data_IF_087044292000
#
_entry.id   IF_087044292000
#
_cell.length_a   1.000
_cell.length_b   1.000
_cell.length_c   1.000
_cell.angle_alpha   90.00
_cell.angle_beta   90.00
_cell.angle_gamma   90.00
#
_symmetry.space_group_name_H-M   'P 1'
#
loop_
_entity.id
_entity.type
_entity.pdbx_description
1 polymer ?
#
# COMPACT_ATOMS: atom_id res chain seq x y z
N UNK A 1 -10.42 2.54 -5.00
CA UNK A 1 -10.92 1.38 -4.03
C UNK A 1 -11.53 1.81 -2.95
N UNK A 2 -12.11 1.32 -2.59
CA UNK A 2 -12.61 1.63 -0.92
C UNK A 2 -11.53 0.96 0.10
N UNK A 3 -11.25 1.68 1.77
CA UNK A 3 -10.79 1.84 1.84
C UNK A 3 -10.77 -0.12 2.91
N UNK A 4 -10.23 -0.90 3.54
CA UNK A 4 -10.36 -2.46 3.84
C UNK A 4 -11.31 -1.85 5.23
N UNK A 5 -12.15 -3.29 5.25
CA UNK A 5 -12.94 -3.64 6.73
C UNK A 5 -12.90 -4.39 6.66
N UNK A 6 -11.69 -5.19 7.94
CA UNK A 6 -10.89 -6.04 8.32
C UNK A 6 -12.25 -7.37 8.94
N UNK A 7 -12.28 -7.72 8.93
CA UNK A 7 -12.99 -8.96 9.48
C UNK A 7 -12.35 -10.19 9.61
N UNK A 8 -13.24 -11.19 9.84
CA UNK A 8 -12.66 -12.47 10.08
C UNK A 8 -12.85 -13.43 8.77
N UNK A 9 -13.65 -13.05 8.34
CA UNK A 9 -13.91 -14.01 7.01
C UNK A 9 -13.67 -13.13 5.76
N UNK A 10 -12.69 -11.76 6.40
CA UNK A 10 -12.02 -11.42 4.84
C UNK A 10 -11.00 -12.70 4.29
N UNK A 11 -10.96 -12.34 2.69
CA UNK A 11 -10.44 -13.60 2.37
C UNK A 11 -8.61 -13.51 1.48
N UNK A 12 -8.14 -14.46 1.24
CA UNK A 12 -6.58 -14.03 0.53
C UNK A 12 -7.04 -13.32 -0.85
N UNK A 13 -7.99 -13.63 -1.65
CA UNK A 13 -8.07 -12.95 -3.03
C UNK A 13 -8.68 -11.37 -2.98
N UNK A 14 -9.31 -11.22 -1.93
CA UNK A 14 -9.20 -9.80 -1.22
C UNK A 14 -8.27 -8.92 -1.05
N UNK A 15 -7.76 -9.48 -0.31
CA UNK A 15 -6.45 -8.70 -0.12
C UNK A 15 -5.13 -8.98 -1.22
N UNK A 16 -4.91 -9.75 -1.92
CA UNK A 16 -4.26 -10.02 -3.27
C UNK A 16 -4.34 -8.97 -3.88
N UNK A 17 -5.85 -8.41 -4.32
CA UNK A 17 -6.44 -7.38 -4.95
C UNK A 17 -6.64 -5.81 -4.42
N UNK A 18 -5.92 -5.97 -3.47
CA UNK A 18 -5.35 -4.94 -3.11
C UNK A 18 -4.09 -4.24 -2.88
N UNK A 19 -3.24 -5.48 -3.01
CA UNK A 19 -1.81 -5.15 -3.22
C UNK A 19 -0.91 -4.96 -4.80
N UNK A 20 -2.33 -5.89 -5.70
CA UNK A 20 -1.87 -5.97 -6.73
C UNK A 20 -2.66 -4.34 -7.51
N UNK A 21 -3.52 -4.07 -6.50
CA UNK A 21 -4.06 -2.38 -7.14
C UNK A 21 -2.84 -1.06 -6.84
N UNK A 22 -2.20 -1.57 -5.35
CA UNK A 22 -1.12 -1.35 -5.11
C UNK A 22 0.19 -0.80 -6.15
N UNK A 23 0.37 -2.36 -5.87
CA UNK A 23 1.87 -2.48 -6.86
C UNK A 23 1.89 -2.24 -8.58
N UNK A 24 0.45 -2.63 -8.87
CA UNK A 24 0.04 -2.26 -10.29
C UNK A 24 -0.04 -0.94 -10.92
N UNK A 25 -0.89 0.41 -9.34
CA UNK A 25 -0.82 1.70 -9.57
C UNK A 25 0.63 2.03 -9.33
N UNK A 26 1.37 1.65 -8.53
CA UNK A 26 3.36 2.05 -8.40
C UNK A 26 3.70 2.06 -10.07
N UNK A 27 3.48 0.84 -10.67
CA UNK A 27 4.32 0.67 -11.86
C UNK A 27 3.53 1.51 -12.49
N UNK A 28 2.72 1.95 -12.60
CA UNK A 28 1.99 2.68 -13.78
C UNK A 28 2.25 4.16 -13.97
N UNK A 29 2.46 4.45 -12.28
CA UNK A 29 2.68 5.74 -12.16
C UNK A 29 4.58 6.04 -12.54
N UNK A 30 5.43 5.22 -12.32
CA UNK A 30 6.83 5.04 -13.07
C UNK A 30 6.50 5.11 -14.72
N UNK A 31 5.58 4.50 -15.29
CA UNK A 31 5.80 5.21 -16.77
C UNK A 31 5.12 6.61 -16.80
N UNK A 32 4.39 6.79 -16.31
CA UNK A 32 3.32 8.27 -16.17
C UNK A 32 4.46 9.12 -16.12
N UNK A 33 5.50 8.95 -14.95
CA UNK A 33 7.01 9.71 -14.64
C UNK A 33 7.65 9.77 -15.74
N UNK A 34 7.82 9.22 -16.83
CA UNK A 34 8.72 9.62 -18.09
C UNK A 34 8.30 11.11 -18.99
N UNK A 35 6.52 11.10 -18.53
CA UNK A 35 6.53 12.07 -19.55
C UNK A 35 5.50 13.13 -19.27
N UNK A 36 5.28 12.97 -17.73
CA UNK A 36 4.38 13.71 -16.66
C UNK A 36 4.72 13.91 -15.24
N UNK A 37 5.96 13.77 -14.74
CA UNK A 37 6.39 13.46 -13.02
C UNK A 37 5.50 14.52 -12.37
N UNK A 38 4.90 15.48 -12.74
CA UNK A 38 4.14 16.01 -11.72
C UNK A 38 2.94 15.37 -11.28
N UNK A 39 2.36 15.18 -12.41
CA UNK A 39 0.52 14.31 -12.57
C UNK A 39 1.54 12.90 -11.90
N UNK A 40 2.29 12.39 -12.13
CA UNK A 40 2.74 10.95 -11.43
C UNK A 40 3.02 11.63 -9.83
N UNK A 41 3.42 12.40 -9.35
CA UNK A 41 3.48 12.78 -8.05
C UNK A 41 2.54 12.59 -7.28
N UNK A 42 1.66 14.20 -7.83
CA UNK A 42 -0.22 14.00 -7.43
C UNK A 42 -0.79 12.51 -7.28
N UNK A 43 -0.62 11.91 -8.13
CA UNK A 43 -1.30 10.38 -8.26
C UNK A 43 -0.30 9.47 -6.99
N UNK A 44 0.56 9.87 -6.92
CA UNK A 44 1.41 8.93 -6.08
C UNK A 44 1.15 9.49 -4.28
N UNK A 45 0.71 11.06 -4.15
CA UNK A 45 0.39 11.29 -2.68
C UNK A 45 -1.25 10.35 -2.46
N UNK A 46 -2.00 10.45 -3.70
CA UNK A 46 -3.14 9.49 -3.44
C UNK A 46 -2.86 8.10 -3.02
N UNK A 47 -2.16 7.40 -4.05
CA UNK A 47 -1.47 5.92 -3.55
C UNK A 47 -0.70 6.22 -2.16
N UNK A 48 -0.35 6.93 -1.81
CA UNK A 48 0.63 6.97 -0.61
C UNK A 48 -0.53 7.28 1.06
N UNK A 49 -1.51 7.98 0.46
CA UNK A 49 -2.33 7.96 1.68
C UNK A 49 -3.49 6.71 1.58
N UNK A 50 -3.94 6.35 0.10
CA UNK A 50 -4.27 4.84 0.43
C UNK A 50 -3.97 3.80 1.24
N UNK A 51 -2.31 3.71 0.86
CA UNK A 51 -1.78 2.73 1.57
C UNK A 51 -1.67 2.84 3.41
N UNK A 52 -1.43 4.26 3.59
CA UNK A 52 -1.39 4.64 4.93
C UNK A 52 -2.63 4.34 5.53
N UNK A 53 -3.93 4.78 4.98
CA UNK A 53 -5.37 4.21 5.54
C UNK A 53 -5.71 3.08 6.03
N UNK A 54 -5.11 2.22 4.92
CA UNK A 54 -4.98 0.93 4.85
C UNK A 54 -4.42 0.61 6.33
N UNK A 55 -3.32 0.53 6.26
CA UNK A 55 -2.30 0.23 6.87
C UNK A 55 -2.99 0.81 8.75
N UNK A 56 -3.49 2.09 8.63
CA UNK A 56 -4.26 2.87 9.94
C UNK A 56 -5.29 1.68 10.49
N UNK A 57 -6.30 1.67 9.69
CA UNK A 57 -7.88 1.14 9.81
C UNK A 57 -6.85 -0.61 10.35
N UNK A 58 -5.67 -1.47 9.59
CA UNK A 58 -5.17 -2.36 10.39
C UNK A 58 -4.52 -2.37 11.56
N UNK A 59 -4.55 -1.15 11.93
CA UNK A 59 -3.73 -0.95 13.61
C UNK A 59 -4.91 -0.64 14.50
N UNK A 60 -5.90 -0.41 14.46
CA UNK A 60 -7.01 0.16 15.06
C UNK A 60 -7.21 -1.22 15.91
N UNK A 61 -7.38 -0.89 17.14
CA UNK A 61 -7.69 -1.61 18.19
C UNK A 61 -8.85 -2.58 17.78
N UNK A 62 -10.13 -1.97 17.65
CA UNK A 62 -11.18 -2.20 17.18
C UNK A 62 -11.10 -3.62 16.28
N UNK A 63 -10.24 -3.73 15.66
CA UNK A 63 -10.05 -4.57 14.33
C UNK A 63 -8.76 -5.55 14.95
N UNK A 64 -7.90 -5.21 15.81
CA UNK A 64 -6.94 -6.24 16.15
C UNK A 64 -7.23 -7.69 16.29
N UNK A 65 -8.51 -8.08 16.81
CA UNK A 65 -9.48 -9.26 17.34
C UNK A 65 -9.19 -9.85 15.68
N UNK A 66 -9.78 -9.24 14.92
CA UNK A 66 -9.81 -9.89 13.32
C UNK A 66 -8.99 -10.07 12.84
N UNK A 67 -7.67 -9.11 12.55
CA UNK A 67 -6.24 -8.97 12.24
C UNK A 67 -5.21 -10.35 12.50
N UNK A 68 -5.63 -10.00 14.27
CA UNK A 68 -4.74 -11.33 14.77
C UNK A 68 -5.35 -13.02 14.63
N UNK A 69 -6.39 -12.92 14.09
CA UNK A 69 -7.21 -14.22 13.93
C UNK A 69 -6.90 -14.75 12.79
N UNK A 70 -6.48 -14.15 11.29
CA UNK A 70 -6.86 -14.12 10.30
C UNK A 70 -5.54 -13.97 9.70
N UNK A 71 -4.48 -15.05 9.06
CA UNK A 71 -3.22 -15.23 9.17
C UNK A 71 -3.00 -13.99 7.75
N UNK A 72 -4.15 -14.23 6.80
CA UNK A 72 -4.21 -13.58 5.84
C UNK A 72 -3.85 -11.85 6.32
N UNK A 73 -4.79 -11.04 6.67
CA UNK A 73 -4.83 -9.79 7.15
C UNK A 73 -3.48 -9.66 8.43
N UNK A 74 -3.18 -10.49 9.17
CA UNK A 74 -1.73 -9.90 9.43
C UNK A 74 -0.72 -10.47 8.71
N UNK A 75 -0.43 -11.10 7.90
CA UNK A 75 0.39 -10.94 6.95
C UNK A 75 0.54 -9.57 6.02
N UNK A 76 -0.96 -9.02 5.41
CA UNK A 76 -1.33 -8.04 5.05
C UNK A 76 -0.85 -6.76 5.63
N UNK A 77 -0.91 -7.43 6.61
CA UNK A 77 -0.42 -6.09 7.51
C UNK A 77 1.02 -5.82 7.85
N UNK A 78 1.78 -6.63 7.70
CA UNK A 78 3.23 -6.86 7.58
C UNK A 78 3.61 -6.56 6.06
N UNK A 79 2.96 -6.35 5.09
CA UNK A 79 3.24 -5.69 3.64
C UNK A 79 3.93 -3.81 4.20
N UNK A 80 2.93 -3.26 4.72
CA UNK A 80 2.86 -2.47 5.09
C UNK A 80 4.45 -1.47 5.80
N UNK A 81 4.35 -2.75 7.06
CA UNK A 81 5.60 -2.13 7.54
C UNK A 81 7.19 -2.23 6.91
N UNK A 82 7.32 -2.79 5.23
CA UNK A 82 8.06 -2.62 4.70
C UNK A 82 7.96 -0.94 3.89
N UNK A 83 7.17 -0.22 3.59
CA UNK A 83 6.55 1.21 2.79
C UNK A 83 7.16 1.97 3.71
N UNK A 84 8.33 2.14 3.51
CA UNK A 84 9.33 3.55 3.97
C UNK A 84 9.46 4.44 3.59
N UNK A 85 8.25 5.46 3.12
CA UNK A 85 8.12 6.17 2.37
C UNK A 85 8.98 7.49 3.18
N UNK A 86 9.57 8.65 2.33
CA UNK A 86 9.94 9.79 2.45
C UNK A 86 9.08 10.66 3.65
N UNK A 87 9.37 10.90 5.35
CA UNK A 87 8.81 11.67 5.72
C UNK A 87 8.20 13.04 5.13
N UNK A 88 7.26 13.60 5.42
CA UNK A 88 6.73 14.87 5.07
C UNK A 88 6.32 15.09 3.78
N UNK A 89 6.75 16.39 2.96
CA UNK A 89 6.59 16.52 1.53
C UNK A 89 7.52 15.61 0.65
N UNK A 90 6.89 14.57 0.25
CA UNK A 90 7.91 14.46 -0.85
C UNK A 90 8.64 15.25 -2.06
N UNK A 91 9.60 15.21 -1.92
CA UNK A 91 10.59 16.03 -2.98
C UNK A 91 9.70 15.33 -4.59
N UNK A 92 10.08 16.16 -5.94
CA UNK A 92 10.16 15.18 -6.98
C UNK A 92 10.73 13.99 -7.48
N UNK A 93 11.97 14.77 -7.66
CA UNK A 93 13.29 13.41 -7.40
C UNK A 93 13.63 12.99 -6.58
N UNK A 94 12.41 12.07 -5.21
CA UNK A 94 11.81 10.88 -4.64
C UNK A 94 11.02 10.27 -5.06
N UNK A 95 10.33 10.72 -6.20
CA UNK A 95 9.01 9.80 -6.00
C UNK A 95 9.69 8.40 -7.14
N UNK A 96 10.38 8.07 -7.75
CA UNK A 96 11.05 6.90 -7.99
C UNK A 96 11.38 6.00 -6.88
N UNK A 97 12.24 6.51 -5.79
CA UNK A 97 12.41 5.61 -4.12
C UNK A 97 11.23 5.39 -3.65
N UNK A 98 10.06 6.40 -3.84
CA UNK A 98 8.80 5.95 -3.04
C UNK A 98 8.10 5.35 -3.82
N UNK A 99 8.10 4.92 -4.65
CA UNK A 99 7.48 4.21 -5.87
C UNK A 99 8.00 2.38 -5.54
N UNK A 100 9.47 2.82 -5.73
CA UNK A 100 10.39 1.17 -5.89
C UNK A 100 9.66 0.94 -4.64
N UNK A 101 9.57 1.16 -3.04
CA UNK A 101 8.79 0.88 -1.64
C UNK A 101 7.47 -0.42 -2.07
N UNK A 102 6.77 0.06 -3.07
CA UNK A 102 6.02 -1.10 -3.04
C UNK A 102 6.17 -2.25 -3.92
N UNK A 103 7.32 -1.94 -4.48
CA UNK A 103 7.72 -3.16 -5.24
C UNK A 103 8.49 -3.98 -4.20
N UNK A 104 9.53 -3.47 -3.49
CA UNK A 104 9.99 -4.23 -2.57
C UNK A 104 9.22 -4.79 -1.15
N UNK A 105 7.83 -3.92 -0.82
CA UNK A 105 7.06 -4.57 -0.30
C UNK A 105 6.48 -6.15 -0.64
N UNK A 106 6.35 -5.66 -1.64
CA UNK A 106 5.75 -6.89 -2.64
C UNK A 106 6.38 -8.07 -2.50
N UNK A 107 7.94 -8.00 -3.23
CA UNK A 107 8.99 -9.14 -2.88
C UNK A 107 9.03 -9.67 -2.16
N UNK A 108 8.74 -8.93 -0.40
CA UNK A 108 8.90 -9.69 0.91
C UNK A 108 7.57 -10.30 1.04
N UNK A 109 6.58 -10.44 0.32
CA UNK A 109 5.00 -10.16 0.92
C UNK A 109 4.75 -11.76 0.14
N UNK A 110 3.86 -12.59 1.16
CA UNK A 110 3.29 -13.90 1.09
C UNK A 110 1.60 -13.60 1.59
N UNK A 111 0.77 -13.58 1.01
CA UNK A 111 -0.24 -14.09 1.53
C UNK A 111 -0.99 -15.33 2.10
#
# INVERSE_FOLDING_TARGET
METIVPSVDTTKEELQERVDYMVNTASHLEELAETDEHEAMKEFIALKNFAYEEYHVLTLQKNEKAVNSNVHLSNYRGFFTHLHFTAGKVPLRLLHWNLDEFHQANMGFRL
#
